data_IF_929152086290
#
_entry.id   IF_929152086290
#
_cell.length_a   1.000
_cell.length_b   1.000
_cell.length_c   1.000
_cell.angle_alpha   90.00
_cell.angle_beta   90.00
_cell.angle_gamma   90.00
#
_symmetry.space_group_name_H-M   'P 1'
#
loop_
_entity.id
_entity.type
_entity.pdbx_description
1 polymer ?
#
# COMPACT_ATOMS: atom_id res chain seq x y z
N UNK A 1 4.33 -10.35 -14.27
CA UNK A 1 5.29 -9.72 -13.02
C UNK A 1 6.17 -10.70 -12.60
N UNK A 2 7.41 -10.24 -12.24
CA UNK A 2 8.34 -11.05 -11.36
C UNK A 2 8.33 -11.32 -10.49
N UNK A 3 8.29 -12.66 -10.14
CA UNK A 3 8.01 -13.05 -9.13
C UNK A 3 9.40 -12.46 -8.09
N UNK A 4 8.84 -11.85 -6.99
CA UNK A 4 10.20 -11.83 -5.84
C UNK A 4 10.64 -13.18 -5.47
N UNK A 5 11.25 -13.50 -5.98
CA UNK A 5 12.16 -14.87 -5.74
C UNK A 5 12.87 -14.05 -4.09
N UNK A 6 12.75 -14.95 -3.18
CA UNK A 6 13.22 -14.87 -2.20
C UNK A 6 14.79 -15.16 -2.09
N UNK A 7 15.57 -14.14 -2.33
CA UNK A 7 17.26 -14.36 -2.30
C UNK A 7 17.64 -14.32 -0.49
N UNK A 8 18.32 -15.41 -0.45
CA UNK A 8 18.75 -15.62 0.99
C UNK A 8 18.88 -14.36 1.77
N UNK A 9 18.34 -14.70 2.73
CA UNK A 9 18.66 -14.16 4.27
C UNK A 9 19.68 -12.86 4.34
N UNK A 10 19.48 -12.01 3.64
CA UNK A 10 20.46 -10.34 3.84
C UNK A 10 20.68 -9.74 2.95
N UNK A 11 19.09 -9.24 2.53
CA UNK A 11 18.61 -8.50 1.42
C UNK A 11 18.05 -7.89 1.88
N UNK A 12 17.78 -6.85 2.79
CA UNK A 12 17.66 -5.63 3.18
C UNK A 12 18.65 -4.51 3.10
N UNK A 13 18.90 -3.63 1.93
CA UNK A 13 20.02 -2.97 1.98
C UNK A 13 19.81 -2.07 3.72
N UNK A 14 20.95 -1.19 4.12
CA UNK A 14 20.98 -0.37 4.98
C UNK A 14 19.50 0.89 4.75
N UNK A 15 18.38 0.74 5.77
CA UNK A 15 18.01 2.39 4.84
C UNK A 15 16.47 1.23 5.13
N UNK A 16 15.83 0.15 4.91
CA UNK A 16 14.62 -0.18 4.80
C UNK A 16 14.00 -0.52 6.35
N UNK A 17 12.87 0.10 7.22
CA UNK A 17 12.17 0.15 8.11
C UNK A 17 11.41 -1.05 8.22
N UNK A 18 11.56 -2.17 9.31
CA UNK A 18 10.63 -3.03 9.28
C UNK A 18 9.77 -2.81 9.90
N UNK A 19 9.53 -1.16 9.98
CA UNK A 19 8.59 -0.23 10.99
C UNK A 19 7.06 -0.55 10.48
N UNK A 20 5.95 -0.47 11.19
CA UNK A 20 4.62 -0.19 9.91
C UNK A 20 4.50 1.06 10.23
N UNK A 21 4.70 2.15 10.49
CA UNK A 21 4.48 3.33 10.48
C UNK A 21 5.90 3.89 10.17
N UNK A 22 6.31 4.90 8.86
CA UNK A 22 7.35 5.45 8.69
C UNK A 22 6.62 6.56 8.20
N UNK A 23 7.47 7.93 8.75
CA UNK A 23 7.29 9.52 8.06
C UNK A 23 7.72 9.16 6.69
N UNK A 24 7.04 9.73 5.93
CA UNK A 24 7.56 9.81 4.33
C UNK A 24 8.38 10.62 4.09
N UNK A 25 9.53 9.74 3.45
CA UNK A 25 10.80 11.02 2.62
C UNK A 25 11.31 10.38 1.99
N UNK A 26 12.18 10.33 0.79
CA UNK A 26 12.78 10.25 -0.53
C UNK A 26 13.25 9.45 -0.78
N UNK A 27 14.08 8.70 0.45
CA UNK A 27 15.30 7.81 0.99
C UNK A 27 14.32 7.10 1.56
N UNK A 28 13.03 6.80 2.31
CA UNK A 28 12.42 6.04 3.22
C UNK A 28 12.01 4.44 2.26
N UNK A 29 11.94 4.65 1.17
CA UNK A 29 11.56 3.12 -0.05
C UNK A 29 12.43 2.95 -0.90
N UNK A 30 13.99 3.49 -0.71
CA UNK A 30 14.76 3.35 -1.71
C UNK A 30 14.83 1.98 -2.71
N UNK A 31 14.92 1.12 -1.67
CA UNK A 31 14.88 -0.41 -1.81
C UNK A 31 13.67 -0.73 -2.85
N UNK A 32 12.89 -0.29 -2.46
CA UNK A 32 10.98 -0.71 -3.36
C UNK A 32 11.46 0.36 -4.51
N UNK A 33 11.68 1.73 -5.06
CA UNK A 33 11.97 2.39 -5.92
C UNK A 33 13.00 1.88 -6.33
N UNK A 34 14.44 0.96 -6.20
CA UNK A 34 15.09 0.66 -7.33
C UNK A 34 14.74 -0.41 -8.72
N UNK A 35 13.14 -1.22 -8.18
CA UNK A 35 12.19 -1.45 -8.87
C UNK A 35 11.03 -0.93 -9.37
N UNK A 36 10.40 -0.34 -8.30
CA UNK A 36 9.20 0.37 -8.53
C UNK A 36 9.00 2.14 -8.98
N UNK A 37 8.34 2.42 -9.99
CA UNK A 37 8.03 3.85 -10.30
C UNK A 37 7.89 4.92 -9.37
N UNK A 38 8.73 5.92 -8.94
CA UNK A 38 8.00 6.89 -7.65
C UNK A 38 6.86 7.79 -7.86
N UNK A 39 6.06 7.60 -9.27
CA UNK A 39 4.91 7.94 -9.43
C UNK A 39 3.55 7.25 -8.78
N UNK A 40 3.72 6.48 -8.21
CA UNK A 40 3.10 5.33 -7.09
C UNK A 40 2.69 6.28 -6.13
N UNK A 41 3.44 7.07 -5.92
CA UNK A 41 3.89 7.78 -4.57
C UNK A 41 3.67 9.05 -4.49
N UNK A 42 4.21 9.75 -5.87
CA UNK A 42 4.30 11.20 -6.05
C UNK A 42 3.04 12.17 -5.78
N UNK A 43 1.76 11.72 -6.52
CA UNK A 43 0.27 12.57 -6.37
C UNK A 43 -0.92 11.96 -5.48
N UNK A 44 -1.24 12.54 -5.38
CA UNK A 44 -2.90 12.98 -4.67
C UNK A 44 -3.61 12.27 -5.54
N UNK A 45 -3.35 12.46 -7.09
CA UNK A 45 -4.22 12.23 -8.22
C UNK A 45 -3.62 11.57 -8.67
N UNK A 46 -3.90 10.44 -9.75
CA UNK A 46 -3.49 9.78 -10.86
C UNK A 46 -4.48 9.08 -11.72
N UNK A 47 -5.01 9.05 -13.17
CA UNK A 47 -4.79 8.11 -13.79
C UNK A 47 -4.60 6.74 -14.37
N UNK A 48 -3.28 6.67 -13.52
CA UNK A 48 -2.32 5.19 -15.01
C UNK A 48 -1.13 5.09 -13.59
N UNK A 49 -0.74 5.19 -12.65
CA UNK A 49 -0.03 5.19 -11.62
C UNK A 49 0.24 4.18 -10.82
N UNK A 50 -1.22 3.97 -10.66
CA UNK A 50 -1.56 2.54 -9.76
C UNK A 50 -3.11 2.25 -9.98
N UNK A 51 -3.64 1.21 -9.69
CA UNK A 51 -4.58 0.87 -9.87
C UNK A 51 -5.50 0.50 -8.03
N UNK A 52 -4.41 0.54 -7.66
CA UNK A 52 -5.07 1.03 -5.76
C UNK A 52 -5.22 3.04 -5.95
N UNK A 53 -6.96 2.92 -6.76
CA UNK A 53 -7.36 4.30 -6.81
C UNK A 53 -8.83 4.40 -6.60
N UNK A 54 -9.22 5.42 -5.97
CA UNK A 54 -10.76 5.66 -6.09
C UNK A 54 -11.26 6.42 -7.06
N UNK A 55 -11.44 6.20 -8.31
CA UNK A 55 -11.71 7.04 -9.09
C UNK A 55 -10.02 7.96 -9.15
N UNK A 56 -9.91 9.34 -9.35
CA UNK A 56 -8.55 9.62 -9.71
C UNK A 56 -7.57 9.86 -8.24
N UNK A 57 -8.50 9.28 -6.89
CA UNK A 57 -7.75 9.39 -6.21
C UNK A 57 -6.98 8.31 -5.58
N UNK A 58 -5.52 8.20 -5.38
CA UNK A 58 -4.67 7.79 -5.30
C UNK A 58 -4.35 7.36 -4.02
N UNK A 59 -4.41 5.91 -3.76
CA UNK A 59 -5.22 5.22 -2.13
C UNK A 59 -3.48 4.93 -2.05
N UNK A 60 -2.50 4.66 -2.45
CA UNK A 60 -0.87 4.52 -2.30
C UNK A 60 -0.79 6.12 -1.89
N UNK A 61 -0.79 6.71 -2.37
CA UNK A 61 -0.46 8.46 -1.50
C UNK A 61 -1.37 8.45 -0.14
N UNK A 62 -2.51 8.09 -0.43
CA UNK A 62 -3.26 8.92 0.91
C UNK A 62 -2.92 8.18 1.87
N UNK A 63 -2.19 6.67 2.13
CA UNK A 63 -1.90 5.92 2.94
C UNK A 63 -0.33 6.03 3.34
N UNK A 64 0.64 6.19 2.53
CA UNK A 64 1.76 6.06 2.22
C UNK A 64 2.77 7.43 2.91
N UNK A 65 2.20 8.94 1.49
CA UNK A 65 3.02 9.83 1.73
C UNK A 65 2.02 10.43 2.70
N UNK A 66 2.89 10.81 3.77
CA UNK A 66 1.97 11.16 4.81
C UNK A 66 3.58 11.57 6.13
N UNK A 67 3.63 13.04 6.02
CA UNK A 67 4.46 13.70 6.79
C UNK A 67 4.88 12.83 8.51
N UNK A 68 4.05 12.25 9.25
CA UNK A 68 4.00 11.67 10.04
C UNK A 68 2.72 10.12 9.88
N UNK A 69 3.54 9.28 10.42
CA UNK A 69 2.66 7.72 10.91
C UNK A 69 2.48 7.40 9.22
N UNK A 70 3.13 7.43 8.07
CA UNK A 70 2.44 7.03 6.87
C UNK A 70 2.58 5.43 6.99
N UNK A 71 2.07 5.01 6.06
CA UNK A 71 1.66 3.19 6.54
C UNK A 71 3.26 2.86 5.67
N UNK A 72 3.78 1.97 6.10
CA UNK A 72 4.69 1.26 5.16
C UNK A 72 4.07 0.07 4.11
N UNK A 73 4.72 0.29 2.96
CA UNK A 73 4.67 -0.75 1.94
C UNK A 73 4.28 -2.35 3.37
N UNK A 74 5.16 -2.93 3.66
CA UNK A 74 4.89 -4.26 4.13
C UNK A 74 4.12 -3.80 4.87
N UNK A 75 3.37 -2.95 5.17
CA UNK A 75 1.75 -3.06 6.35
C UNK A 75 0.69 -3.86 5.23
N UNK A 76 1.12 -4.01 4.12
CA UNK A 76 0.00 -4.42 3.07
C UNK A 76 0.40 -5.46 2.35
N UNK A 77 1.21 -5.49 1.91
CA UNK A 77 2.57 -6.22 0.93
C UNK A 77 3.39 -7.39 1.57
N UNK A 78 3.23 -8.52 0.95
CA UNK A 78 4.24 -9.58 1.44
C UNK A 78 5.19 -9.22 0.42
N UNK A 79 6.45 -9.64 0.86
CA UNK A 79 7.82 -9.47 0.18
C UNK A 79 7.77 -10.55 -0.31
N UNK A 80 8.24 -11.70 0.36
CA UNK A 80 8.65 -12.98 0.55
C UNK A 80 7.75 -14.07 -0.03
N UNK A 81 7.22 -13.95 -1.42
CA UNK A 81 6.51 -15.43 -2.08
C UNK A 81 4.48 -14.72 -1.45
N UNK A 82 4.19 -13.32 -1.94
CA UNK A 82 2.41 -13.51 -1.68
C UNK A 82 1.99 -14.89 -2.35
N UNK A 83 0.83 -15.10 -1.64
CA UNK A 83 0.18 -15.93 -2.81
C UNK A 83 -1.31 -15.15 -2.94
N UNK A 84 -1.45 -13.63 -2.54
CA UNK A 84 -2.24 -12.93 -2.96
C UNK A 84 -2.16 -12.40 -3.90
N UNK A 85 -2.85 -11.76 -5.09
CA UNK A 85 -2.78 -10.94 -5.88
C UNK A 85 -2.29 -9.94 -5.39
N UNK A 86 -1.54 -9.15 -6.14
CA UNK A 86 -0.49 -7.85 -6.03
C UNK A 86 0.38 -7.81 -4.90
N UNK A 87 0.89 -8.86 -4.60
CA UNK A 87 1.46 -9.32 -3.27
C UNK A 87 0.99 -8.78 -2.20
N UNK A 88 -0.18 -9.12 -2.15
CA UNK A 88 -0.48 -8.19 -0.56
C UNK A 88 -0.51 -9.63 -0.16
N UNK A 89 -0.63 -9.23 1.64
CA UNK A 89 -0.65 -10.39 2.79
C UNK A 89 -1.86 -9.95 2.60
N UNK A 90 -1.80 -11.76 3.25
CA UNK A 90 -3.03 -11.98 4.44
C UNK A 90 -2.97 -11.59 5.17
N UNK A 91 -1.87 -11.81 6.47
CA UNK A 91 -1.97 -10.89 7.60
C UNK A 91 -0.75 -10.76 7.62
N UNK A 92 -0.45 -9.58 8.69
CA UNK A 92 0.96 -8.51 8.94
C UNK A 92 1.03 -8.60 10.16
N UNK A 93 2.37 -8.60 10.98
CA UNK A 93 2.73 -8.72 12.14
C UNK A 93 2.90 -6.96 12.71
N UNK A 94 1.81 -6.57 13.75
CA UNK A 94 1.50 -5.53 14.12
C UNK A 94 2.11 -5.35 15.50
N UNK A 95 3.32 -4.94 16.52
CA UNK A 95 3.55 -5.47 17.06
C UNK A 95 3.45 -6.64 17.72
N UNK A 96 2.44 -7.65 18.83
CA UNK A 96 1.75 -8.69 18.80
C UNK A 96 1.19 -9.32 17.88
N UNK A 97 0.46 -8.67 17.03
CA UNK A 97 -0.78 -8.77 16.44
C UNK A 97 -0.80 -9.39 15.46
N UNK A 98 -1.47 -10.29 14.77
CA UNK A 98 -1.31 -10.78 13.26
C UNK A 98 -2.55 -10.46 13.06
N UNK A 99 -2.41 -9.07 12.46
CA UNK A 99 -3.12 -8.35 11.70
C UNK A 99 -3.82 -8.68 10.76
N UNK A 100 -5.12 -8.74 9.94
CA UNK A 100 -5.77 -9.46 8.54
C UNK A 100 -5.52 -8.26 8.20
N UNK A 101 -5.53 -8.65 7.06
CA UNK A 101 -5.49 -7.65 5.69
C UNK A 101 -7.40 -7.57 4.59
N UNK A 102 -7.19 -8.85 4.49
CA UNK A 102 -8.40 -9.25 3.76
C UNK A 102 -9.12 -8.08 2.69
N UNK A 103 -7.95 -8.14 1.46
CA UNK A 103 -7.94 -7.47 0.45
C UNK A 103 -8.38 -8.86 -0.38
N UNK A 104 -9.48 -8.16 -1.13
CA UNK A 104 -10.25 -8.56 -2.17
C UNK A 104 -10.38 -7.82 -3.60
N UNK A 105 -10.25 -8.46 -4.80
CA UNK A 105 -10.25 -7.61 -6.28
C UNK A 105 -11.52 -7.91 -6.12
N UNK A 106 -11.70 -6.74 -6.83
CA UNK A 106 -13.30 -6.78 -7.70
C UNK A 106 -13.41 -6.43 -9.16
N UNK A 107 -14.32 -6.46 -10.40
CA UNK A 107 -14.23 -5.45 -11.22
C UNK A 107 -12.98 -4.64 -11.49
N UNK A 108 -13.58 -3.52 -10.93
CA UNK A 108 -12.80 -2.23 -11.48
C UNK A 108 -11.77 -1.62 -9.69
N UNK A 109 -12.15 -2.61 -9.29
CA UNK A 109 -11.55 -1.80 -8.08
C UNK A 109 -11.02 -3.01 -7.05
N UNK A 110 -11.29 -2.75 -5.62
CA UNK A 110 -10.98 -3.84 -4.73
C UNK A 110 -12.11 -3.39 -3.19
N UNK A 111 -11.27 -4.21 -2.46
CA UNK A 111 -12.07 -3.87 -1.08
C UNK A 111 -10.85 -4.32 0.24
N UNK A 112 -10.78 -3.53 0.80
CA UNK A 112 -9.74 -3.80 2.07
C UNK A 112 -10.87 -4.25 3.38
N UNK A 113 -10.29 -4.95 4.57
CA UNK A 113 -11.14 -4.99 5.24
C UNK A 113 -9.94 -5.22 6.57
N UNK A 114 -8.88 -4.53 6.97
CA UNK A 114 -7.97 -4.65 7.65
C UNK A 114 -8.74 -4.09 8.93
N UNK A 115 -7.59 -4.77 9.55
CA UNK A 115 -7.84 -4.55 11.05
C UNK A 115 -7.25 -2.74 11.96
N UNK A 116 -7.11 -2.18 11.14
CA UNK A 116 -6.93 -0.56 11.26
C UNK A 116 -8.42 0.39 10.65
N UNK A 117 -9.39 -0.13 10.37
CA UNK A 117 -10.54 0.44 9.85
C UNK A 117 -11.39 -0.56 9.33
N UNK A 118 -12.96 0.19 9.25
CA UNK A 118 -13.89 -0.81 8.66
C UNK A 118 -13.43 -1.27 7.51
N UNK A 119 -14.41 -1.95 6.94
CA UNK A 119 -14.93 -2.41 5.21
C UNK A 119 -14.69 -1.10 4.16
N UNK A 120 -13.88 -0.66 3.36
CA UNK A 120 -13.73 0.33 2.22
C UNK A 120 -13.68 -0.74 1.04
N UNK A 121 -14.11 -0.22 0.38
CA UNK A 121 -14.21 -0.41 -1.02
C UNK A 121 -14.01 0.49 -2.11
N UNK A 122 -13.15 0.55 -2.89
CA UNK A 122 -12.40 1.65 -4.03
C UNK A 122 -12.68 1.23 -5.84
N UNK A 123 -13.40 1.68 -6.38
CA UNK A 123 -13.86 1.98 -7.71
C UNK A 123 -12.99 2.84 -8.82
N UNK A 124 -12.27 2.11 -9.43
CA UNK A 124 -11.30 3.26 -10.35
C UNK A 124 -12.26 4.46 -11.53
N UNK A 125 -13.50 3.78 -11.25
CA UNK A 125 -14.64 4.37 -12.23
C UNK A 125 -15.08 5.58 -11.60
N UNK A 126 -15.22 5.75 -10.54
CA UNK A 126 -15.76 6.56 -9.30
C UNK A 126 -15.79 7.73 -9.82
N UNK A 127 -16.67 8.53 -10.31
CA UNK A 127 -16.90 9.99 -10.14
C UNK A 127 -15.60 11.15 -9.20
N UNK A 128 -14.72 11.86 -9.63
CA UNK A 128 -14.26 13.41 -8.68
C UNK A 128 -14.96 13.28 -7.45
N UNK A 129 -15.70 13.07 -7.54
CA UNK A 129 -16.77 14.06 -5.94
C UNK A 129 -17.01 13.02 -5.15
N UNK A 130 -17.09 11.47 -5.30
CA UNK A 130 -17.06 10.27 -5.08
C UNK A 130 -15.31 9.26 -4.82
N UNK A 131 -14.63 10.00 -5.34
CA UNK A 131 -13.45 9.45 -5.38
C UNK A 131 -12.90 9.75 -4.51
N UNK A 132 -13.06 10.20 -3.66
CA UNK A 132 -12.30 10.67 -2.21
C UNK A 132 -12.62 9.62 -0.82
N UNK A 133 -11.89 8.96 -0.37
CA UNK A 133 -12.29 8.21 0.49
C UNK A 133 -12.80 9.59 2.01
N UNK A 134 -13.97 9.03 2.36
CA UNK A 134 -14.93 9.73 3.64
C UNK A 134 -13.77 9.45 5.12
N UNK A 135 -13.19 10.45 5.26
CA UNK A 135 -12.28 9.78 6.62
C UNK A 135 -10.85 9.75 5.74
N UNK A 136 -10.03 10.12 5.27
CA UNK A 136 -9.13 10.74 4.17
C UNK A 136 -8.29 11.43 5.00
N UNK A 137 -9.21 12.38 5.68
CA UNK A 137 -8.02 13.23 6.68
C UNK A 137 -7.81 12.90 8.30
N UNK A 138 -8.68 11.87 8.52
CA UNK A 138 -8.27 10.82 10.14
C UNK A 138 -6.95 10.04 9.61
N UNK A 139 -6.19 10.26 10.03
CA UNK A 139 -4.89 9.38 10.30
C UNK A 139 -4.82 8.23 10.19
#
# INVERSE_FOLDING_TARGET
GEKHTAVSGKLLPEGYSAKPFINYDAGAYRLCFSCHKRDLLMFPDTSYSTGFRNGAANLHYLHVNKANRGRSCKLCHEMHGAEQPKMMAATVSFGNWRMPVNFRITENGGSCSPGCHETRQYDRRATAAAGRPAGGQTN
#
